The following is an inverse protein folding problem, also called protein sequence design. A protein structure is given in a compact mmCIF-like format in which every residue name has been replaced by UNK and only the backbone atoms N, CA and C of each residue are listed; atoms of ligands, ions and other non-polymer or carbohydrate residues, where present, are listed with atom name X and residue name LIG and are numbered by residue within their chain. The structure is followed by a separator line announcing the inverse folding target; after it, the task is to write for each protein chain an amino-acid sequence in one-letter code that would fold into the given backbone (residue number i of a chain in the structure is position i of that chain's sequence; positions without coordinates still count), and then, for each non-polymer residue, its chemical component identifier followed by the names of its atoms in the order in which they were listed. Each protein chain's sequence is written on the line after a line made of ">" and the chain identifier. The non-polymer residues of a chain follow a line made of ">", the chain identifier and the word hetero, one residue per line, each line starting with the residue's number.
data_IF_064689435123
#
_entry.id   IF_064689435123
#
_cell.length_a   1.000
_cell.length_b   1.000
_cell.length_c   1.000
_cell.angle_alpha   90.00
_cell.angle_beta   90.00
_cell.angle_gamma   90.00
#
_symmetry.space_group_name_H-M   'P 1'
#
loop_
_entity.id
_entity.type
_entity.pdbx_description
1 polymer ?
#
# COMPACT_ATOMS: atom_id res chain seq x y z
N UNK A 1 17.42 -4.67 -7.22
CA UNK A 1 16.39 -5.33 -5.96
C UNK A 1 15.93 -4.05 -5.17
N UNK A 2 14.72 -4.39 -4.27
CA UNK A 2 14.17 -3.66 -3.43
C UNK A 2 13.83 -3.85 -2.86
N UNK A 3 14.43 -3.95 -1.50
CA UNK A 3 14.35 -4.56 -0.35
C UNK A 3 13.01 -3.70 0.44
N UNK A 4 11.66 -4.18 0.88
CA UNK A 4 10.67 -3.34 1.77
C UNK A 4 11.44 -3.50 3.37
N UNK A 5 11.28 -2.31 3.46
CA UNK A 5 11.57 -1.52 4.98
C UNK A 5 10.51 -2.19 6.23
N UNK A 6 9.59 -2.71 5.84
CA UNK A 6 8.90 -2.98 6.54
C UNK A 6 8.65 -4.89 7.00
N UNK A 7 9.04 -5.63 5.76
CA UNK A 7 8.79 -7.02 6.35
C UNK A 7 10.75 -7.39 5.74
N UNK A 8 11.23 -6.76 5.31
CA UNK A 8 13.28 -7.14 5.24
C UNK A 8 12.58 -7.94 3.86
N UNK A 9 11.83 -8.00 3.43
CA UNK A 9 11.77 -9.05 2.03
C UNK A 9 12.08 -8.49 0.55
N UNK A 10 12.61 -9.16 -0.62
CA UNK A 10 12.21 -8.34 -1.79
C UNK A 10 10.85 -8.62 -2.61
N UNK A 11 10.50 -7.05 -3.00
CA UNK A 11 9.10 -6.74 -2.92
C UNK A 11 9.04 -7.52 -4.26
N UNK A 12 9.31 -7.65 -5.22
CA UNK A 12 9.29 -8.79 -6.29
C UNK A 12 8.57 -10.02 -5.81
N UNK A 13 9.25 -10.65 -5.03
CA UNK A 13 9.39 -12.34 -4.70
C UNK A 13 7.97 -12.69 -3.49
N UNK A 14 8.01 -11.77 -2.75
CA UNK A 14 6.93 -11.34 -1.79
C UNK A 14 5.33 -11.10 -2.21
N UNK A 15 4.94 -11.55 -2.22
CA UNK A 15 3.06 -10.99 -3.12
C UNK A 15 2.04 -10.22 -1.76
N UNK A 16 3.07 -10.31 -0.67
CA UNK A 16 1.76 -9.30 0.11
C UNK A 16 3.20 -9.37 1.65
N UNK A 17 2.71 -7.67 1.81
CA UNK A 17 4.13 -7.17 2.90
C UNK A 17 2.99 -7.58 4.20
N UNK A 18 3.70 -8.66 5.19
CA UNK A 18 3.86 -9.21 6.50
C UNK A 18 3.76 -7.81 7.92
N UNK A 19 4.18 -6.51 7.71
CA UNK A 19 4.13 -5.99 8.07
C UNK A 19 4.04 -4.47 8.09
N UNK A 20 3.21 -4.38 7.10
CA UNK A 20 2.77 -2.57 6.39
C UNK A 20 1.30 -3.46 7.04
N UNK A 21 0.94 -3.32 8.21
CA UNK A 21 -0.72 -3.88 8.97
C UNK A 21 -1.37 -2.64 9.22
N UNK A 22 -0.91 -1.22 9.15
CA UNK A 22 -1.24 -0.14 9.85
C UNK A 22 -0.81 1.36 9.48
N UNK A 23 -1.49 2.44 9.40
CA UNK A 23 -1.08 3.49 8.97
C UNK A 23 -1.08 4.84 10.29
N UNK A 24 -0.42 5.24 10.62
CA UNK A 24 -0.25 5.99 11.76
C UNK A 24 -0.15 7.64 10.58
N UNK A 25 -0.77 9.13 10.92
CA UNK A 25 -0.77 9.69 10.64
C UNK A 25 -0.02 10.58 11.77
N UNK A 26 0.54 11.58 11.30
CA UNK A 26 1.02 12.83 12.44
C UNK A 26 -0.09 13.76 12.62
N UNK A 27 -0.08 13.73 14.25
CA UNK A 27 -0.76 14.52 15.07
C UNK A 27 -2.40 13.03 15.65
N UNK A 28 -2.01 12.32 14.58
CA UNK A 28 -2.99 11.23 15.17
C UNK A 28 -2.45 10.19 16.42
N UNK A 29 -3.35 9.76 17.20
CA UNK A 29 -3.27 8.72 18.25
C UNK A 29 -3.46 7.53 17.40
N UNK A 30 -4.06 7.46 16.35
CA UNK A 30 -5.28 6.31 16.11
C UNK A 30 -4.42 5.45 14.79
N UNK A 31 -4.25 4.06 14.98
CA UNK A 31 -3.92 3.17 14.35
C UNK A 31 -4.91 2.41 12.97
N UNK A 32 -5.04 3.33 11.97
CA UNK A 32 -5.37 2.86 10.70
C UNK A 32 -5.32 1.60 9.67
N UNK A 33 -6.07 0.73 9.64
CA UNK A 33 -5.81 -0.44 9.04
C UNK A 33 -5.25 -0.33 7.17
N UNK A 34 -4.19 -0.65 6.86
CA UNK A 34 -3.75 -0.40 5.56
C UNK A 34 -5.21 -0.89 4.87
N UNK A 35 -5.57 -0.26 3.72
CA UNK A 35 -6.48 -0.92 2.60
C UNK A 35 -5.60 -1.87 1.70
N UNK A 36 -6.03 -3.14 1.43
CA UNK A 36 -5.68 -4.31 0.77
C UNK A 36 -5.95 -3.64 -0.99
N UNK A 37 -4.41 -4.28 -1.14
CA UNK A 37 -4.96 -3.71 -3.11
C UNK A 37 -5.67 -4.32 -3.76
N UNK A 38 -6.43 -3.35 -4.37
CA UNK A 38 -7.74 -3.71 -5.10
C UNK A 38 -7.42 -3.63 -6.86
N UNK A 39 -7.12 -4.19 -7.62
CA UNK A 39 -7.15 -4.42 -9.03
C UNK A 39 -8.44 -2.90 -9.95
N UNK A 40 -7.86 -2.25 -9.99
CA UNK A 40 -8.83 -1.34 -11.15
C UNK A 40 -8.86 -2.20 -12.24
N UNK A 41 -10.38 -2.50 -12.51
CA UNK A 41 -9.83 -3.35 -13.71
C UNK A 41 -9.71 -2.72 -15.16
N UNK A 42 -9.32 -1.62 -15.52
CA UNK A 42 -9.22 -1.22 -16.60
C UNK A 42 -7.20 -0.91 -16.49
N UNK A 43 -6.68 -1.61 -16.01
CA UNK A 43 -5.20 -1.72 -16.04
C UNK A 43 -4.83 -3.13 -15.90
N UNK A 44 -4.80 -3.75 -17.57
CA UNK A 44 -4.12 -5.11 -17.55
C UNK A 44 -4.84 -6.29 -16.99
N UNK A 45 -5.39 -6.77 -17.28
CA UNK A 45 -6.21 -7.86 -17.01
C UNK A 45 -5.41 -9.36 -17.19
N UNK A 46 -4.24 -8.91 -17.59
CA UNK A 46 -2.83 -10.22 -17.79
C UNK A 46 -2.07 -9.73 -16.89
N UNK A 47 -1.69 -9.23 -15.74
CA UNK A 47 -1.47 -9.18 -14.71
C UNK A 47 -1.90 -8.36 -13.49
N UNK A 48 -2.71 -9.58 -12.86
CA UNK A 48 -3.12 -8.66 -11.75
C UNK A 48 -2.19 -8.64 -10.50
N UNK A 49 -1.67 -8.47 -10.10
CA UNK A 49 -0.54 -7.58 -9.39
C UNK A 49 -0.27 -5.81 -9.70
N UNK A 50 -0.08 -5.56 -8.66
CA UNK A 50 0.28 -3.94 -8.22
C UNK A 50 1.17 -4.30 -9.02
N UNK A 51 1.50 -3.08 -10.05
CA UNK A 51 2.52 -2.76 -10.93
C UNK A 51 4.33 -2.38 -10.63
N UNK A 52 3.57 -1.60 -8.76
CA UNK A 52 4.86 -1.02 -8.38
C UNK A 52 5.60 -2.12 -7.16
N UNK A 53 4.96 -2.51 -6.61
CA UNK A 53 5.24 -3.39 -5.67
C UNK A 53 5.19 -5.10 -5.59
N UNK A 54 4.41 -5.49 -6.76
CA UNK A 54 4.10 -6.88 -7.07
C UNK A 54 3.16 -7.36 -6.63
N UNK A 55 2.71 -7.09 -5.30
CA UNK A 55 1.49 -7.57 -3.99
C UNK A 55 0.35 -8.21 -5.29
N UNK A 56 -0.52 -9.28 -4.73
CA UNK A 56 -1.73 -9.94 -5.31
C UNK A 56 -2.92 -9.27 -5.03
N UNK A 57 -3.74 -9.00 -5.76
CA UNK A 57 -5.32 -8.51 -5.23
C UNK A 57 -5.78 -9.38 -4.06
N UNK A 58 -6.53 -8.22 -3.02
CA UNK A 58 -6.90 -8.98 -1.97
C UNK A 58 -5.12 -8.97 -0.66
N UNK A 59 -3.58 -8.41 -1.05
CA UNK A 59 -2.84 -8.66 -0.25
C UNK A 59 -2.64 -7.15 0.07
N UNK A 60 -1.52 -6.91 1.36
CA UNK A 60 -0.73 -5.96 1.69
C UNK A 60 0.45 -5.45 0.93
N UNK A 61 -0.06 -3.95 0.25
CA UNK A 61 1.42 -3.65 -0.54
C UNK A 61 2.50 -3.23 1.08
N UNK A 62 3.50 -3.08 0.11
CA UNK A 62 4.64 -2.80 1.09
C UNK A 62 4.64 -1.22 1.16
N UNK A 63 5.54 -1.13 2.08
CA UNK A 63 5.38 0.28 2.67
C UNK A 63 5.93 1.39 1.62
N UNK A 64 5.04 2.59 1.81
CA UNK A 64 5.97 3.55 0.57
C UNK A 64 5.19 2.91 -1.53
N UNK A 65 4.11 2.04 -1.43
CA UNK A 65 3.83 2.01 -2.39
C UNK A 65 3.25 2.61 -3.07
N UNK A 66 3.29 3.25 -4.32
CA UNK A 66 1.92 4.20 -5.07
C UNK A 66 1.24 4.33 -5.48
N UNK A 67 0.34 2.99 -5.66
CA UNK A 67 -0.96 2.29 -5.35
C UNK A 67 -1.34 1.77 -3.74
N UNK A 68 -0.64 2.39 -2.79
CA UNK A 68 -1.70 2.16 -1.50
C UNK A 68 -2.68 3.63 -1.49
N UNK A 69 -3.75 3.00 -0.63
CA UNK A 69 -4.95 3.74 -1.11
C UNK A 69 -4.82 4.70 0.74
N UNK A 70 -5.07 5.61 1.09
CA UNK A 70 -5.16 6.32 2.05
C UNK A 70 -6.60 5.62 2.89
N UNK A 71 -6.71 4.72 3.97
CA UNK A 71 -7.44 4.65 4.88
C UNK A 71 -8.22 5.93 5.55
N UNK A 72 -8.01 6.89 5.61
CA UNK A 72 -8.83 8.25 6.11
C UNK A 72 -10.02 8.30 4.72
N UNK A 73 -9.66 8.30 3.50
CA UNK A 73 -10.05 8.85 2.10
C UNK A 73 -10.82 8.76 0.99
N UNK A 74 -9.74 7.21 0.81
CA UNK A 74 -9.61 6.64 0.12
C UNK A 74 -9.05 6.90 -1.40
N UNK A 75 -8.73 7.90 -1.44
CA UNK A 75 -7.43 8.67 -2.17
C UNK A 75 -6.07 7.93 -1.93
N UNK A 76 -4.83 8.12 -3.26
CA UNK A 76 -3.92 7.60 -3.24
C UNK A 76 -2.81 8.36 -2.01
N UNK A 77 -2.20 7.41 -1.42
CA UNK A 77 -2.11 7.70 -0.14
C UNK A 77 -0.93 8.48 0.13
N UNK A 78 0.21 8.71 -0.98
CA UNK A 78 1.23 9.58 -1.37
C UNK A 78 0.91 11.28 -1.65
N UNK A 79 -0.83 11.39 -2.17
CA UNK A 79 -0.81 12.58 -2.29
C UNK A 79 -1.95 13.06 -2.20
N UNK A 80 -2.89 12.19 -0.75
CA UNK A 80 -4.00 12.33 -0.62
C UNK A 80 -4.01 13.88 0.41
N UNK A 81 -3.09 14.07 0.87
CA UNK A 81 -3.31 15.45 1.41
C UNK A 81 -3.96 15.03 3.30
N UNK A 82 -4.25 13.88 3.48
CA UNK A 82 -4.29 13.54 5.08
C UNK A 82 -3.31 13.38 5.73
N UNK A 83 -2.41 13.54 5.09
CA UNK A 83 -1.02 13.57 6.35
C UNK A 83 -0.14 15.03 6.58
N UNK A 84 -1.06 16.33 5.85
CA UNK A 84 -0.88 17.43 6.08
C UNK A 84 -2.11 17.68 6.44
N UNK A 85 -2.51 17.24 7.83
CA UNK A 85 -3.18 17.97 8.66
C UNK A 85 -3.18 19.68 8.82
N UNK A 86 -3.89 20.48 7.66
CA UNK A 86 -4.32 21.93 8.20
C UNK A 86 -4.33 22.25 9.43
#
# INVERSE_FOLDING_TARGET
>A
MSICKRCNSDMKTVKSCSHNLYIVFEGDLRMYPTIPYINPATFDAENPNCHDCGVQIGAKHHLSCDMERCPRCGNQLISCGCVLDK
#
